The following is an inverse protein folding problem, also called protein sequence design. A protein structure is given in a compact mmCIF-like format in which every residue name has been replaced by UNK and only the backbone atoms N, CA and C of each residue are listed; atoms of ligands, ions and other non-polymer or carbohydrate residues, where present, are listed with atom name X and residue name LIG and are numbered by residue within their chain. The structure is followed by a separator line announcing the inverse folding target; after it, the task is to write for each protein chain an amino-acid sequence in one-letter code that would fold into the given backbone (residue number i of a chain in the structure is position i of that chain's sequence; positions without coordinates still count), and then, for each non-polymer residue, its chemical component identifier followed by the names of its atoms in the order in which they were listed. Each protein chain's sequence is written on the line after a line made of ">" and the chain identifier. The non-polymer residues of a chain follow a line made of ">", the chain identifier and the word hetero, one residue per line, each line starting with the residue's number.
data_IF_024386071611
#
_entry.id   IF_024386071611
#
_cell.length_a   1.000
_cell.length_b   1.000
_cell.length_c   1.000
_cell.angle_alpha   90.00
_cell.angle_beta   90.00
_cell.angle_gamma   90.00
#
_symmetry.space_group_name_H-M   'P 1'
#
loop_
_entity.id
_entity.type
_entity.pdbx_description
1 polymer ?
#
# COMPACT_ATOMS: atom_id res chain seq x y z
N UNK A 1 -26.77 -11.14 -17.55
CA UNK A 1 -25.21 -10.47 -17.40
C UNK A 1 -24.95 -10.46 -16.01
N UNK A 2 -24.11 -11.20 -15.60
CA UNK A 2 -23.67 -11.18 -14.20
C UNK A 2 -22.52 -10.21 -13.97
N UNK A 3 -23.82 -9.31 -12.84
CA UNK A 3 -23.48 -7.82 -12.22
C UNK A 3 -22.43 -7.21 -11.84
N UNK A 4 -21.80 -6.13 -12.49
CA UNK A 4 -20.57 -5.27 -12.38
C UNK A 4 -20.31 -5.81 -10.81
N UNK A 5 -18.99 -6.61 -10.32
CA UNK A 5 -18.38 -6.66 -8.68
C UNK A 5 -18.49 -5.75 -7.87
N UNK A 6 -19.28 -5.63 -7.10
CA UNK A 6 -19.50 -4.73 -6.09
C UNK A 6 -17.82 -4.89 -5.32
N UNK A 7 -17.98 -3.53 -5.49
CA UNK A 7 -16.02 -3.64 -5.22
C UNK A 7 -16.23 -3.37 -3.17
N UNK A 8 -17.18 -3.47 -2.31
CA UNK A 8 -17.28 -3.58 -1.37
C UNK A 8 -16.38 -4.81 -0.70
N UNK A 9 -15.52 -4.21 0.55
CA UNK A 9 -14.47 -5.25 0.55
C UNK A 9 -13.68 -5.26 -0.19
N UNK A 10 -13.19 -4.78 -1.49
CA UNK A 10 -11.63 -5.05 -2.31
C UNK A 10 -10.48 -4.55 -0.93
N UNK A 11 -9.77 -5.35 -1.29
CA UNK A 11 -8.41 -4.55 -0.20
C UNK A 11 -7.38 -5.26 -0.61
N UNK A 12 -5.95 -4.81 -0.46
CA UNK A 12 -4.84 -5.02 -0.55
C UNK A 12 -3.96 -4.19 0.60
N UNK A 13 -2.63 -5.34 0.66
CA UNK A 13 -1.76 -5.10 1.45
C UNK A 13 -0.65 -4.04 1.14
N UNK A 14 -0.12 -3.22 1.16
CA UNK A 14 1.62 -2.20 1.17
C UNK A 14 2.59 -3.60 1.01
N UNK A 15 3.85 -3.63 0.52
CA UNK A 15 5.07 -4.08 0.56
C UNK A 15 5.58 -3.74 2.08
N UNK A 16 6.71 -4.76 2.29
CA UNK A 16 7.48 -4.61 3.48
C UNK A 16 7.05 -5.69 4.67
N UNK A 17 8.26 -6.14 5.58
CA UNK A 17 8.38 -7.17 6.19
C UNK A 17 7.42 -7.23 7.25
N UNK A 18 7.37 -5.55 8.34
CA UNK A 18 6.50 -5.58 9.11
C UNK A 18 5.48 -5.31 9.25
N UNK A 19 4.16 -6.26 9.61
CA UNK A 19 2.82 -5.79 10.10
C UNK A 19 2.76 -5.07 10.29
N UNK A 20 3.03 -4.52 11.52
CA UNK A 20 2.37 -3.54 12.58
C UNK A 20 2.29 -2.35 11.48
N UNK A 21 3.67 -1.86 10.99
CA UNK A 21 4.03 -0.59 9.47
C UNK A 21 3.33 -0.71 8.67
N UNK A 22 2.66 -1.90 8.25
CA UNK A 22 2.46 -2.10 6.36
C UNK A 22 1.08 -1.51 6.26
N UNK A 23 1.14 -0.54 4.97
CA UNK A 23 -0.04 0.11 4.67
C UNK A 23 -1.32 -1.26 4.46
N UNK A 24 -2.21 -0.66 4.04
CA UNK A 24 -3.73 -1.56 3.76
C UNK A 24 -4.98 -0.30 3.54
N UNK A 25 -5.31 -0.75 2.60
CA UNK A 25 -6.41 -0.27 2.06
C UNK A 25 -7.74 -1.31 1.65
N UNK A 26 -8.85 -0.92 1.99
CA UNK A 26 -10.13 -1.69 2.06
C UNK A 26 -10.95 -0.26 1.23
N UNK A 27 -11.71 -1.09 0.81
CA UNK A 27 -12.91 -0.37 -0.46
C UNK A 27 -14.05 -0.62 0.73
N UNK A 28 -14.86 0.63 0.86
CA UNK A 28 -15.99 0.42 1.87
C UNK A 28 -17.41 1.02 0.85
N UNK A 29 -18.59 0.15 1.06
CA UNK A 29 -20.02 1.11 0.42
C UNK A 29 -20.25 1.71 1.14
N UNK A 30 -20.45 3.33 0.90
CA UNK A 30 -20.80 3.72 2.06
C UNK A 30 -22.68 3.87 1.54
N UNK A 31 -23.84 4.54 2.80
CA UNK A 31 -25.15 4.24 2.47
C UNK A 31 -25.76 4.97 1.60
N UNK A 32 -25.07 6.12 1.21
CA UNK A 32 -24.99 6.66 -0.01
C UNK A 32 -25.08 6.31 -1.78
N UNK A 33 -24.70 4.68 -1.21
CA UNK A 33 -24.11 4.12 -2.94
C UNK A 33 -22.79 4.38 -3.25
N UNK A 34 -21.88 5.53 -2.84
CA UNK A 34 -20.49 5.23 -3.28
C UNK A 34 -19.63 4.56 -2.39
N UNK A 35 -18.19 4.70 -3.22
CA UNK A 35 -17.26 3.68 -2.47
C UNK A 35 -16.10 4.50 -2.08
N UNK A 36 -15.71 4.24 -0.49
CA UNK A 36 -14.47 4.93 0.31
C UNK A 36 -13.25 3.81 0.12
N UNK A 37 -12.55 4.18 -0.19
CA UNK A 37 -11.29 3.11 0.08
C UNK A 37 -10.49 3.88 1.44
N UNK A 38 -10.12 3.19 2.84
CA UNK A 38 -9.78 3.34 3.62
C UNK A 38 -8.20 3.22 3.98
N UNK A 39 -7.26 3.84 3.50
CA UNK A 39 -6.14 3.63 4.07
C UNK A 39 -5.63 3.16 5.42
N UNK A 40 -5.11 2.64 5.59
CA UNK A 40 -4.42 2.16 7.44
C UNK A 40 -2.75 1.67 7.34
N UNK A 41 -2.16 2.33 8.41
CA UNK A 41 -1.29 1.25 8.87
C UNK A 41 -1.39 0.72 10.01
N UNK A 42 -0.79 -0.56 9.67
CA UNK A 42 -0.78 -1.65 10.49
C UNK A 42 -2.60 -2.00 11.13
N UNK A 43 -2.65 -2.82 11.89
CA UNK A 43 -4.59 -2.75 12.16
C UNK A 43 -4.92 -2.01 13.20
N UNK A 44 -4.47 -1.12 13.53
CA UNK A 44 -5.05 -0.37 14.60
C UNK A 44 -4.98 1.03 14.77
N UNK A 45 -4.37 1.24 13.12
CA UNK A 45 -4.71 3.30 13.19
C UNK A 45 -6.01 3.43 12.60
N UNK A 46 -6.21 5.07 13.23
CA UNK A 46 -7.27 5.57 12.49
C UNK A 46 -6.98 5.74 10.82
N UNK A 47 -7.98 5.25 10.26
CA UNK A 47 -7.99 5.14 8.47
C UNK A 47 -8.20 6.72 7.84
N UNK A 48 -7.45 6.75 7.03
CA UNK A 48 -7.55 8.37 5.85
C UNK A 48 -8.43 7.68 4.87
N UNK A 49 -9.42 8.38 4.48
CA UNK A 49 -10.60 8.29 3.93
C UNK A 49 -10.48 8.77 2.69
N UNK A 50 -10.72 8.19 1.46
CA UNK A 50 -10.62 8.86 0.12
C UNK A 50 -11.50 8.23 -0.86
N UNK A 51 -12.97 9.48 -0.99
CA UNK A 51 -13.95 9.46 -1.48
C UNK A 51 -14.85 10.61 -1.55
N UNK A 52 -15.91 10.29 -1.92
CA UNK A 52 -17.22 9.51 -2.80
C UNK A 52 -16.41 8.94 -4.12
N UNK A 53 -16.24 7.84 -4.69
CA UNK A 53 -16.13 7.44 -5.82
C UNK A 53 -16.67 6.15 -6.40
N UNK A 54 -16.76 5.84 -7.52
CA UNK A 54 -17.46 4.82 -8.23
C UNK A 54 -16.70 3.52 -8.04
N UNK A 55 -17.52 2.41 -8.30
CA UNK A 55 -17.08 0.90 -7.76
C UNK A 55 -15.52 0.58 -8.60
N UNK A 56 -15.42 0.55 -9.47
CA UNK A 56 -14.38 0.83 -10.46
C UNK A 56 -13.18 1.60 -10.40
N UNK A 57 -13.17 3.09 -10.07
CA UNK A 57 -12.43 3.84 -9.83
C UNK A 57 -11.95 3.90 -7.79
N UNK A 58 -12.77 2.99 -6.82
CA UNK A 58 -12.01 2.54 -5.84
C UNK A 58 -11.44 1.36 -6.24
N UNK A 59 -11.61 0.17 -7.24
CA UNK A 59 -10.14 -0.69 -7.21
C UNK A 59 -9.66 -0.14 -8.08
N UNK A 60 -9.02 0.71 -9.04
CA UNK A 60 -8.31 1.27 -9.89
C UNK A 60 -7.25 1.81 -8.55
N UNK A 61 -8.00 2.95 -7.74
CA UNK A 61 -7.22 3.28 -6.77
C UNK A 61 -6.30 3.01 -5.80
N UNK A 62 -7.01 1.97 -5.50
CA UNK A 62 -6.20 0.60 -4.29
C UNK A 62 -5.18 0.29 -5.43
N UNK A 63 -5.31 -0.34 -6.04
CA UNK A 63 -4.30 -0.94 -7.54
C UNK A 63 -3.33 0.03 -7.91
N UNK A 64 -3.22 1.29 -8.04
CA UNK A 64 -2.32 2.27 -8.10
C UNK A 64 -1.74 2.74 -7.02
N UNK A 65 -2.15 2.60 -5.48
CA UNK A 65 -1.47 3.09 -4.40
C UNK A 65 -0.67 2.19 -4.33
N UNK A 66 -0.82 0.35 -4.80
CA UNK A 66 -0.42 -0.50 -3.95
C UNK A 66 0.80 -0.57 -4.95
N UNK A 67 0.79 -0.20 -6.51
CA UNK A 67 1.64 -0.35 -7.10
C UNK A 67 2.81 0.48 -6.67
N UNK A 68 2.64 1.64 -6.49
CA UNK A 68 3.34 2.96 -6.09
C UNK A 68 4.13 2.34 -5.00
N UNK A 69 3.41 2.18 -4.10
CA UNK A 69 3.92 1.53 -2.64
C UNK A 69 5.18 0.41 -2.68
N UNK A 70 5.07 -0.82 -3.69
CA UNK A 70 5.75 -1.53 -4.27
C UNK A 70 6.82 -0.73 -4.85
N UNK A 71 6.81 0.20 -5.84
CA UNK A 71 7.96 1.00 -6.53
C UNK A 71 8.83 1.70 -5.00
N UNK A 72 8.11 2.47 -4.38
CA UNK A 72 9.07 3.44 -3.12
C UNK A 72 9.37 2.34 -2.45
N UNK A 73 8.97 1.45 -1.90
CA UNK A 73 9.62 -0.02 -0.72
C UNK A 73 10.92 -0.35 -1.57
N UNK A 74 10.68 -0.79 -3.40
CA UNK A 74 11.82 -1.33 -3.66
C UNK A 74 12.88 -0.35 -3.92
N UNK A 75 12.92 1.01 -4.55
CA UNK A 75 13.95 1.74 -4.17
C UNK A 75 14.80 2.05 -2.64
N UNK A 76 13.56 1.90 -1.75
CA UNK A 76 14.36 1.96 -0.59
C UNK A 76 14.64 0.73 0.12
N UNK A 77 14.57 -0.30 -0.43
CA UNK A 77 15.38 -0.93 -0.17
C UNK A 77 16.50 -1.81 -1.25
N UNK A 78 16.62 -1.29 -2.03
CA UNK A 78 17.97 -0.93 -3.07
C UNK A 78 19.09 0.26 -2.72
N UNK A 79 18.70 1.18 -2.22
CA UNK A 79 19.16 1.98 -1.53
C UNK A 79 19.99 1.53 0.27
N UNK A 80 18.90 0.97 0.56
CA UNK A 80 19.90 0.59 2.16
C UNK A 80 20.80 -0.63 1.49
N UNK A 81 20.58 -1.46 0.39
CA UNK A 81 21.38 -2.59 0.33
C UNK A 81 22.78 -1.83 -0.24
N UNK A 82 22.55 -0.86 -0.70
CA UNK A 82 24.16 -0.16 -1.62
C UNK A 82 24.56 0.61 -0.59
N UNK A 83 24.16 1.21 0.48
CA UNK A 83 24.71 1.55 1.49
C UNK A 83 25.33 0.79 2.40
N UNK A 84 24.20 -0.44 2.65
CA UNK A 84 25.06 -1.76 3.40
C UNK A 84 26.26 -2.20 2.93
N UNK A 85 26.38 -1.92 1.39
CA UNK A 85 27.24 -2.81 0.80
C UNK A 85 28.89 -1.85 0.60
N UNK A 86 28.64 -0.37 0.84
CA UNK A 86 29.65 0.55 0.90
C UNK A 86 30.35 0.54 2.17
N UNK A 87 29.59 0.43 3.27
CA UNK A 87 29.99 0.29 4.68
C UNK A 87 31.00 -0.96 4.95
N UNK A 88 30.84 -2.40 4.19
CA UNK A 88 31.54 -3.64 4.17
C UNK A 88 32.62 -3.10 3.24
N UNK A 89 32.42 -2.31 2.15
CA UNK A 89 33.93 -2.16 1.59
C UNK A 89 35.23 -0.99 2.24
N UNK A 90 34.16 -0.39 3.12
CA UNK A 90 35.03 0.49 3.92
C UNK A 90 35.76 -0.52 4.93
N UNK A 91 34.97 -1.02 5.94
CA UNK A 91 35.83 -1.69 6.62
C UNK A 91 36.61 -3.24 6.40
N UNK A 92 36.47 -3.49 4.83
CA UNK A 92 37.77 -4.21 4.61
C UNK A 92 38.64 -3.41 3.78
N UNK A 93 38.90 -2.26 3.60
CA UNK A 93 40.22 -1.40 3.37
C UNK A 93 40.77 -1.10 4.50
N UNK A 94 40.44 -1.03 5.87
CA UNK A 94 41.60 -0.75 6.53
C UNK A 94 41.88 -1.81 7.59
N UNK A 95 42.58 -2.98 6.88
CA UNK A 95 43.45 -3.69 7.44
C UNK A 95 44.72 -4.07 6.11
#
# INVERSE_FOLDING_TARGET
>A
MPDHTDADGYSKVGPGPMVAIRLKWTVHRGDDGQYYVHETIGEQSAPVVSGPMTSEAAVRFVDEHEDEAHRRFELLRSEIAGRSSLAELERKGDA
#
